data_IF_272937352951
#
_entry.id   IF_272937352951
#
_cell.length_a   1.000
_cell.length_b   1.000
_cell.length_c   1.000
_cell.angle_alpha   90.00
_cell.angle_beta   90.00
_cell.angle_gamma   90.00
#
_symmetry.space_group_name_H-M   'P 1'
#
loop_
_entity.id
_entity.type
_entity.pdbx_description
1 polymer ?
#
# COMPACT_ATOMS: atom_id res chain seq x y z
N UNK A 1 33.79 63.32 30.17
CA UNK A 1 33.76 61.68 29.57
C UNK A 1 34.14 61.63 28.62
N UNK A 2 35.08 60.77 27.84
CA UNK A 2 35.47 61.28 26.66
C UNK A 2 34.66 60.46 25.58
N UNK A 3 33.66 60.56 24.98
CA UNK A 3 32.63 60.45 24.17
C UNK A 3 33.58 59.80 22.61
N UNK A 4 34.56 59.57 22.51
CA UNK A 4 34.91 58.86 20.67
C UNK A 4 35.20 57.48 21.71
N UNK A 5 35.92 57.19 22.79
CA UNK A 5 36.71 55.92 24.02
C UNK A 5 35.12 55.55 23.76
N UNK A 6 34.12 55.62 24.13
CA UNK A 6 32.91 54.43 24.78
C UNK A 6 32.09 54.13 23.15
N UNK A 7 32.17 54.67 21.37
CA UNK A 7 31.58 54.64 20.64
C UNK A 7 32.98 53.24 20.22
N UNK A 8 34.35 53.44 20.34
CA UNK A 8 34.72 52.43 19.85
C UNK A 8 34.81 51.08 20.81
N UNK A 9 34.63 51.27 22.22
CA UNK A 9 34.07 49.98 23.13
C UNK A 9 32.50 49.29 22.23
N UNK A 10 31.71 49.88 21.43
CA UNK A 10 30.30 49.35 21.60
C UNK A 10 30.31 48.91 19.69
N UNK A 11 31.69 49.40 19.32
CA UNK A 11 32.05 48.75 17.88
C UNK A 11 32.73 47.20 18.29
N UNK A 12 33.62 47.64 19.17
CA UNK A 12 34.14 46.12 19.39
C UNK A 12 33.33 45.16 19.44
N UNK A 13 32.08 45.46 20.89
CA UNK A 13 31.14 44.92 21.11
C UNK A 13 30.39 44.38 19.82
N UNK A 14 29.75 45.11 19.15
CA UNK A 14 29.00 44.58 17.75
C UNK A 14 29.93 43.68 17.00
N UNK A 15 31.50 44.01 16.79
CA UNK A 15 31.94 42.48 16.07
C UNK A 15 31.78 41.27 17.18
N UNK A 16 31.88 41.69 18.42
CA UNK A 16 32.06 40.14 19.25
C UNK A 16 30.90 39.83 18.87
N UNK A 17 29.61 40.36 18.72
CA UNK A 17 28.29 40.19 18.69
C UNK A 17 28.48 39.23 17.56
N UNK A 18 28.63 39.91 16.29
CA UNK A 18 28.36 39.38 15.00
C UNK A 18 29.09 37.96 14.84
N UNK A 19 30.35 38.01 15.44
CA UNK A 19 31.26 36.69 15.49
C UNK A 19 30.59 35.59 16.03
N UNK A 20 29.71 36.09 17.13
CA UNK A 20 29.09 34.69 18.12
C UNK A 20 27.64 33.99 17.38
N UNK A 21 27.21 34.97 16.50
CA UNK A 21 26.00 34.72 15.95
C UNK A 21 26.72 33.86 14.62
N UNK A 22 27.48 34.06 13.97
CA UNK A 22 28.07 33.31 12.46
C UNK A 22 28.31 31.56 13.82
N UNK A 23 28.58 31.52 14.58
CA UNK A 23 28.94 30.43 15.32
C UNK A 23 27.83 29.57 15.61
N UNK A 24 26.36 30.18 15.47
CA UNK A 24 25.29 29.63 16.23
C UNK A 24 24.67 28.75 14.84
N UNK A 25 24.54 29.63 13.25
CA UNK A 25 24.18 29.23 12.37
C UNK A 25 24.89 27.65 12.19
N UNK A 26 25.31 27.04 12.27
CA UNK A 26 25.61 25.60 12.18
C UNK A 26 25.42 25.24 12.24
N UNK A 27 24.06 24.49 12.33
CA UNK A 27 23.11 23.27 12.41
C UNK A 27 23.66 22.20 11.50
N UNK A 28 24.20 20.95 12.42
CA UNK A 28 23.90 19.89 11.50
C UNK A 28 23.01 19.58 10.43
N UNK A 29 23.23 18.53 9.57
CA UNK A 29 22.46 18.16 8.53
C UNK A 29 21.99 16.78 8.74
N UNK A 30 20.58 16.64 9.22
CA UNK A 30 20.05 15.51 9.38
C UNK A 30 20.72 14.52 8.13
N UNK A 31 21.45 13.87 8.39
CA UNK A 31 21.71 12.37 7.84
C UNK A 31 21.15 11.80 7.66
N UNK A 32 20.19 11.70 6.46
CA UNK A 32 19.05 10.72 6.31
C UNK A 32 20.32 9.19 5.64
N UNK A 33 19.84 8.25 6.07
CA UNK A 33 20.26 7.42 5.86
C UNK A 33 19.27 6.31 5.62
N UNK A 34 19.41 5.45 4.21
CA UNK A 34 18.21 5.58 3.33
C UNK A 34 18.65 3.68 3.57
N UNK A 35 17.68 2.78 4.10
CA UNK A 35 17.71 1.74 4.18
C UNK A 35 17.98 0.92 2.68
N UNK A 36 18.99 -0.02 2.51
CA UNK A 36 19.10 -0.18 1.24
C UNK A 36 18.18 -1.66 1.00
N UNK A 37 17.18 -1.28 0.32
CA UNK A 37 17.11 -2.83 0.41
C UNK A 37 16.91 -3.49 -0.86
N UNK A 38 17.43 -4.63 -1.02
CA UNK A 38 17.76 -5.40 -2.33
C UNK A 38 16.47 -6.19 -2.77
N UNK A 39 16.22 -4.91 -3.68
CA UNK A 39 14.48 -5.34 -4.71
C UNK A 39 15.07 -5.84 -5.95
N UNK A 40 14.57 -7.27 -5.38
CA UNK A 40 14.39 -7.87 -7.57
C UNK A 40 13.81 -7.49 -7.93
N UNK A 41 13.80 -7.29 -8.96
CA UNK A 41 12.67 -7.05 -10.04
C UNK A 41 11.32 -8.01 -10.75
N UNK A 42 10.28 -8.12 -10.08
CA UNK A 42 9.20 -8.76 -10.41
C UNK A 42 9.13 -8.24 -11.92
N UNK A 43 8.71 -9.33 -12.78
CA UNK A 43 8.28 -8.75 -14.30
C UNK A 43 6.98 -10.19 -14.42
N UNK A 44 5.71 -9.95 -14.18
CA UNK A 44 4.58 -10.95 -14.11
C UNK A 44 4.68 -11.65 -15.30
N UNK A 45 4.51 -10.20 -16.60
CA UNK A 45 4.59 -10.45 -18.16
C UNK A 45 3.27 -10.82 -18.22
N UNK A 46 2.62 -9.85 -17.55
CA UNK A 46 0.76 -10.32 -17.51
C UNK A 46 0.55 -9.04 -18.15
N UNK A 47 -0.01 -9.56 -19.38
CA UNK A 47 -0.38 -8.76 -20.84
C UNK A 47 -1.84 -8.91 -21.08
N UNK A 48 -2.42 -10.01 -20.48
CA UNK A 48 -3.64 -10.80 -21.43
C UNK A 48 -4.91 -10.32 -20.06
N UNK A 49 -5.93 -9.53 -20.62
CA UNK A 49 -6.91 -8.74 -19.74
C UNK A 49 -7.84 -9.77 -19.71
N UNK A 50 -8.00 -10.44 -18.24
CA UNK A 50 -9.25 -11.04 -17.93
C UNK A 50 -10.70 -10.97 -18.65
N UNK A 51 -11.35 -12.00 -18.94
CA UNK A 51 -12.75 -11.58 -19.26
C UNK A 51 -13.49 -11.56 -18.10
N UNK A 52 -14.68 -10.91 -18.16
CA UNK A 52 -15.49 -11.03 -16.71
C UNK A 52 -15.86 -12.15 -16.47
N UNK A 53 -16.16 -13.58 -17.29
CA UNK A 53 -16.37 -14.64 -16.59
C UNK A 53 -14.80 -15.30 -16.07
N UNK A 54 -14.32 -14.96 -16.63
CA UNK A 54 -12.48 -15.25 -15.90
C UNK A 54 -12.57 -14.30 -14.13
N UNK A 55 -12.57 -13.26 -14.49
CA UNK A 55 -12.68 -12.49 -13.33
C UNK A 55 -13.51 -13.47 -12.05
N UNK A 56 -14.74 -12.97 -12.37
CA UNK A 56 -15.36 -13.65 -11.59
C UNK A 56 -15.39 -15.13 -11.24
N UNK A 57 -14.93 -15.85 -12.06
CA UNK A 57 -14.50 -17.03 -11.43
C UNK A 57 -13.33 -17.23 -10.56
N UNK A 58 -12.18 -16.55 -10.50
CA UNK A 58 -11.23 -16.74 -9.94
C UNK A 58 -11.17 -15.79 -8.57
N UNK A 59 -11.59 -14.75 -8.99
CA UNK A 59 -12.32 -14.17 -7.42
C UNK A 59 -13.16 -14.59 -6.67
N UNK A 60 -14.03 -15.47 -6.95
CA UNK A 60 -15.01 -16.86 -6.48
C UNK A 60 -13.54 -17.56 -5.59
N UNK A 61 -13.07 -18.36 -6.64
CA UNK A 61 -12.60 -19.35 -6.27
C UNK A 61 -10.99 -19.07 -4.92
N UNK A 62 -10.33 -17.54 -5.25
CA UNK A 62 -9.67 -16.98 -4.46
C UNK A 62 -10.53 -16.72 -2.89
N UNK A 63 -11.71 -15.95 -2.98
CA UNK A 63 -12.75 -15.91 -2.08
C UNK A 63 -13.01 -17.11 -0.84
N UNK A 64 -13.29 -18.43 -1.70
CA UNK A 64 -14.18 -19.32 -1.10
C UNK A 64 -13.20 -20.82 -1.20
N UNK A 65 -12.14 -20.62 -1.76
CA UNK A 65 -11.55 -21.70 -2.25
C UNK A 65 -12.67 -22.87 -2.82
N UNK A 66 -13.39 -22.60 -3.68
CA UNK A 66 -14.18 -23.83 -4.10
C UNK A 66 -14.64 -23.30 -5.61
N UNK A 67 -14.86 -23.50 -6.49
CA UNK A 67 -15.11 -24.03 -7.83
C UNK A 67 -16.77 -22.96 -7.74
N UNK A 68 -16.83 -21.75 -8.67
CA UNK A 68 -17.81 -21.24 -8.66
C UNK A 68 -19.04 -22.26 -9.42
N UNK A 69 -20.16 -22.02 -9.13
CA UNK A 69 -21.81 -23.12 -10.43
C UNK A 69 -21.57 -22.17 -11.97
N UNK A 70 -21.86 -23.00 -12.58
CA UNK A 70 -21.87 -22.49 -14.19
C UNK A 70 -23.92 -21.50 -14.12
N UNK A 71 -24.29 -21.83 -13.27
CA UNK A 71 -25.59 -21.11 -13.21
C UNK A 71 -24.90 -19.52 -12.59
N UNK A 72 -24.68 -19.99 -11.72
CA UNK A 72 -24.40 -18.54 -10.84
C UNK A 72 -23.38 -17.81 -11.47
N UNK A 73 -22.35 -18.17 -12.04
CA UNK A 73 -21.50 -17.54 -12.66
C UNK A 73 -22.17 -16.79 -14.36
N UNK A 74 -23.30 -17.55 -14.96
CA UNK A 74 -24.01 -16.57 -15.92
C UNK A 74 -25.15 -15.38 -15.65
N UNK A 75 -25.56 -15.84 -14.63
CA UNK A 75 -26.65 -15.04 -13.89
C UNK A 75 -25.51 -13.63 -13.55
N UNK A 76 -23.78 -13.85 -12.61
CA UNK A 76 -23.57 -12.14 -12.11
C UNK A 76 -23.03 -11.99 -13.49
N UNK A 77 -22.67 -12.82 -14.75
CA UNK A 77 -21.99 -12.10 -15.62
C UNK A 77 -22.94 -11.43 -16.54
N UNK A 78 -24.19 -11.71 -16.60
CA UNK A 78 -25.23 -10.74 -17.02
C UNK A 78 -25.78 -9.50 -16.25
N UNK A 79 -25.89 -9.86 -14.73
CA UNK A 79 -25.26 -8.28 -13.92
C UNK A 79 -24.43 -7.38 -14.41
N UNK A 80 -22.89 -7.71 -14.43
CA UNK A 80 -22.00 -7.41 -14.93
C UNK A 80 -21.95 -6.39 -16.38
N UNK A 81 -22.62 -7.15 -17.00
CA UNK A 81 -23.15 -6.81 -18.66
C UNK A 81 -24.05 -5.23 -18.43
N UNK A 82 -24.92 -5.77 -17.60
CA UNK A 82 -25.80 -4.22 -17.46
C UNK A 82 -25.50 -3.05 -17.06
N UNK A 83 -24.55 -3.02 -16.60
CA UNK A 83 -23.84 -1.72 -15.97
C UNK A 83 -23.01 -0.89 -16.80
N UNK A 84 -22.54 -1.68 -17.58
CA UNK A 84 -21.87 -0.56 -18.71
C UNK A 84 -20.33 -0.41 -18.35
N UNK A 85 -19.95 0.04 -16.79
CA UNK A 85 -18.70 0.18 -16.60
C UNK A 85 -18.30 -1.29 -15.33
N UNK A 86 -17.48 -1.74 -16.05
CA UNK A 86 -17.08 -2.96 -15.61
C UNK A 86 -15.95 -3.21 -14.21
N UNK A 87 -15.80 -1.92 -13.68
CA UNK A 87 -14.84 -1.82 -12.72
C UNK A 87 -15.87 -1.50 -11.33
N UNK A 88 -16.45 -0.46 -11.45
CA UNK A 88 -17.58 -0.52 -10.64
C UNK A 88 -18.39 -2.12 -10.37
N UNK A 89 -18.84 -3.14 -11.28
CA UNK A 89 -19.36 -3.97 -11.14
C UNK A 89 -18.66 -5.02 -10.67
N UNK A 90 -17.23 -4.88 -11.26
CA UNK A 90 -16.38 -5.86 -10.10
C UNK A 90 -16.70 -5.75 -8.94
N UNK A 91 -16.39 -4.23 -8.24
CA UNK A 91 -16.00 -4.00 -6.55
C UNK A 91 -17.69 -4.42 -6.00
N UNK A 92 -18.96 -4.36 -6.99
CA UNK A 92 -20.44 -4.66 -6.06
C UNK A 92 -20.25 -5.63 -6.34
N UNK A 93 -20.02 -6.89 -6.91
CA UNK A 93 -19.82 -8.51 -7.39
C UNK A 93 -18.23 -8.91 -5.76
N UNK A 94 -17.70 -8.08 -5.71
CA UNK A 94 -16.80 -8.69 -4.24
C UNK A 94 -17.70 -8.51 -3.35
N UNK A 95 -17.72 -6.90 -3.01
CA UNK A 95 -18.99 -6.29 -2.05
C UNK A 95 -19.89 -7.61 -1.59
N UNK A 96 -20.52 -8.05 -2.88
CA UNK A 96 -21.59 -9.05 -2.59
C UNK A 96 -21.26 -10.39 -1.63
N UNK A 97 -19.78 -10.74 -2.39
CA UNK A 97 -19.18 -11.77 -2.04
C UNK A 97 -18.83 -12.05 -0.36
N UNK A 98 -17.70 -11.13 -0.49
CA UNK A 98 -17.87 -10.71 1.10
C UNK A 98 -18.74 -10.79 2.29
N UNK A 99 -19.81 -10.08 2.03
CA UNK A 99 -21.51 -10.56 2.33
C UNK A 99 -21.57 -11.90 2.87
N UNK A 100 -21.44 -12.61 1.56
CA UNK A 100 -21.29 -13.91 1.84
C UNK A 100 -20.98 -14.98 2.90
N UNK A 101 -21.76 -15.76 3.35
CA UNK A 101 -20.82 -17.11 4.57
C UNK A 101 -20.49 -17.72 3.49
N UNK A 102 -19.18 -17.91 3.96
CA UNK A 102 -18.05 -19.24 3.40
C UNK A 102 -16.68 -18.77 3.01
N UNK A 103 -16.60 -17.03 3.33
CA UNK A 103 -15.29 -16.24 2.77
C UNK A 103 -14.34 -16.93 3.45
N UNK A 104 -13.13 -16.99 3.18
CA UNK A 104 -11.84 -17.83 3.65
C UNK A 104 -11.11 -16.41 3.62
N UNK A 105 -11.48 -15.26 4.77
CA UNK A 105 -10.26 -14.15 4.98
C UNK A 105 -10.01 -14.18 6.78
N UNK A 106 -8.59 -13.97 7.22
CA UNK A 106 -8.22 -13.94 8.58
C UNK A 106 -8.84 -12.75 9.29
N UNK A 107 -8.74 -12.83 10.55
CA UNK A 107 -9.39 -11.82 11.10
C UNK A 107 -8.47 -10.51 10.89
N UNK A 108 -9.15 -9.40 11.42
CA UNK A 108 -7.72 -7.93 11.70
C UNK A 108 -7.02 -8.56 12.55
N UNK A 109 -7.33 -8.94 14.02
CA UNK A 109 -6.30 -9.35 14.65
C UNK A 109 -5.27 -10.69 14.48
N UNK A 110 -5.79 -11.92 13.72
CA UNK A 110 -4.40 -13.02 13.07
C UNK A 110 -4.02 -12.29 11.76
N UNK A 111 -4.49 -11.25 11.03
CA UNK A 111 -3.62 -10.10 9.94
C UNK A 111 -2.54 -9.42 10.63
N UNK A 112 -3.35 -9.05 11.86
CA UNK A 112 -2.03 -8.30 12.91
C UNK A 112 -0.84 -9.15 13.37
N UNK A 113 -1.38 -10.20 14.09
CA UNK A 113 -0.34 -10.78 14.54
C UNK A 113 0.76 -11.24 13.37
N UNK A 114 0.26 -11.71 12.63
CA UNK A 114 1.82 -11.57 11.49
C UNK A 114 1.72 -10.99 10.37
N UNK A 115 1.64 -9.74 9.73
CA UNK A 115 1.88 -9.13 8.94
C UNK A 115 2.54 -10.19 7.80
N UNK A 116 3.50 -10.17 8.02
CA UNK A 116 4.64 -10.93 7.01
C UNK A 116 3.81 -12.05 6.11
N UNK A 117 3.60 -13.04 7.12
CA UNK A 117 2.49 -14.00 6.62
C UNK A 117 1.57 -13.66 5.56
N UNK A 118 0.88 -12.72 6.26
CA UNK A 118 -0.36 -11.88 5.33
C UNK A 118 -0.39 -11.44 4.65
N UNK A 119 0.67 -10.98 4.22
CA UNK A 119 0.93 -10.08 2.58
C UNK A 119 1.64 -11.06 2.07
N UNK A 120 2.18 -12.32 2.70
CA UNK A 120 2.90 -13.13 1.62
C UNK A 120 1.57 -14.23 1.09
N UNK A 121 0.65 -14.43 1.76
CA UNK A 121 -0.45 -15.02 1.73
C UNK A 121 -1.36 -14.51 0.70
N UNK A 122 -1.72 -13.11 0.59
CA UNK A 122 -2.33 -12.14 -0.34
C UNK A 122 -1.97 -12.29 -1.61
N UNK A 123 -0.50 -12.08 -1.57
CA UNK A 123 0.35 -11.91 -2.70
C UNK A 123 0.23 -13.21 -3.84
N UNK A 124 0.72 -14.30 -2.95
CA UNK A 124 0.12 -15.73 -3.83
C UNK A 124 -1.16 -16.38 -4.20
N UNK A 125 -1.87 -15.43 -3.26
CA UNK A 125 -3.35 -15.84 -3.49
C UNK A 125 -3.96 -15.24 -4.69
N UNK A 126 -3.62 -13.88 -4.42
CA UNK A 126 -4.82 -12.79 -6.15
C UNK A 126 -3.15 -12.72 -6.97
N UNK A 127 -2.40 -12.39 -6.85
CA UNK A 127 -1.39 -12.54 -7.92
C UNK A 127 -0.63 -13.52 -8.36
N UNK A 128 -0.30 -14.86 -7.70
CA UNK A 128 0.35 -16.04 -8.16
C UNK A 128 1.68 -15.46 -7.98
N UNK A 129 2.28 -15.39 -7.21
CA UNK A 129 3.52 -14.36 -7.16
C UNK A 129 3.78 -14.54 -5.38
N UNK A 130 5.54 -14.62 -5.22
CA UNK A 130 6.34 -14.19 -4.15
C UNK A 130 6.30 -12.41 -3.89
N UNK A 131 5.80 -12.34 -2.92
CA UNK A 131 6.64 -10.45 -2.75
C UNK A 131 7.44 -10.49 -2.90
N UNK A 132 7.46 -8.86 -3.41
CA UNK A 132 9.14 -8.75 -3.41
C UNK A 132 9.78 -7.92 -2.22
N UNK A 133 10.76 -7.73 -1.94
CA UNK A 133 11.31 -7.14 -0.67
C UNK A 133 10.96 -5.56 -0.73
N UNK A 134 10.70 -4.94 -1.46
CA UNK A 134 10.36 -3.71 -1.65
C UNK A 134 8.92 -3.29 -1.18
N UNK A 135 8.14 -4.67 -1.87
CA UNK A 135 6.61 -4.56 -1.70
C UNK A 135 6.71 -4.90 -0.32
N UNK A 136 7.40 -5.66 0.36
CA UNK A 136 7.09 -6.02 2.25
C UNK A 136 7.53 -5.04 2.63
N UNK A 137 8.30 -4.54 2.45
CA UNK A 137 8.46 -3.18 3.63
C UNK A 137 7.93 -1.79 3.29
N UNK A 138 6.85 -1.49 2.04
CA UNK A 138 5.83 -0.46 2.22
C UNK A 138 4.57 -0.99 2.76
N UNK A 139 4.64 -2.18 2.63
CA UNK A 139 3.08 -2.96 2.88
C UNK A 139 3.33 -2.58 4.78
N UNK A 140 4.32 -3.32 5.24
CA UNK A 140 4.56 -3.14 7.18
C UNK A 140 4.66 -2.01 7.26
N UNK A 141 5.32 -0.80 6.66
CA UNK A 141 5.46 0.54 7.18
C UNK A 141 4.18 0.86 6.67
N UNK A 142 3.37 0.73 5.87
CA UNK A 142 1.76 1.04 5.66
C UNK A 142 0.92 0.74 6.86
N UNK A 143 0.75 -0.49 7.08
CA UNK A 143 -0.44 -1.17 8.55
C UNK A 143 0.71 -0.45 9.80
N UNK A 144 1.89 0.02 9.74
CA UNK A 144 2.18 0.39 10.89
C UNK A 144 1.37 1.75 11.51
N UNK A 145 1.15 2.41 10.25
CA UNK A 145 0.53 4.01 10.17
C UNK A 145 -0.42 3.56 10.37
N UNK A 146 -1.32 2.81 9.73
CA UNK A 146 -2.36 2.55 9.51
C UNK A 146 -3.14 1.67 10.14
N UNK A 147 -3.50 1.52 11.40
CA UNK A 147 -4.14 0.61 12.18
C UNK A 147 -5.51 -0.09 11.86
N UNK A 148 -6.20 0.81 11.25
CA UNK A 148 -7.64 0.46 10.88
C UNK A 148 -7.92 -0.04 9.40
N UNK A 149 -7.18 -0.51 8.58
CA UNK A 149 -6.99 -1.18 7.18
C UNK A 149 -7.11 -2.41 7.69
N UNK A 150 -8.31 -2.94 7.54
CA UNK A 150 -9.18 -4.23 7.44
C UNK A 150 -8.31 -5.03 6.91
N UNK A 151 -8.42 -6.69 7.04
CA UNK A 151 -8.05 -7.44 6.00
C UNK A 151 -8.78 -7.44 4.67
N UNK A 152 -10.02 -7.00 5.11
CA UNK A 152 -11.37 -6.94 3.40
C UNK A 152 -11.00 -5.82 3.02
N UNK A 153 -10.26 -4.70 3.51
CA UNK A 153 -9.58 -3.67 2.73
C UNK A 153 -8.49 -3.69 1.48
N UNK A 154 -7.77 -4.91 1.75
CA UNK A 154 -6.73 -5.47 1.63
C UNK A 154 -6.83 -6.48 0.19
N UNK A 155 -7.96 -6.96 0.65
CA UNK A 155 -8.55 -7.83 -0.50
C UNK A 155 -9.11 -7.10 -1.49
N UNK A 156 -9.98 -6.14 -1.27
CA UNK A 156 -10.47 -5.33 -1.90
C UNK A 156 -9.61 -4.55 -2.91
N UNK A 157 -8.41 -4.05 -2.13
CA UNK A 157 -7.37 -3.19 -3.27
C UNK A 157 -6.56 -3.83 -4.27
N UNK A 158 -6.45 -5.68 -3.42
CA UNK A 158 -5.67 -6.63 -4.55
C UNK A 158 -6.44 -6.89 -5.29
N UNK A 159 -8.00 -8.11 -5.13
CA UNK A 159 -8.72 -7.79 -6.56
C UNK A 159 -9.13 -6.38 -7.24
N UNK A 160 -8.91 -5.41 -6.65
CA UNK A 160 -9.04 -4.22 -8.25
C UNK A 160 -8.08 -3.52 -8.61
N UNK A 161 -6.81 -4.09 -8.17
CA UNK A 161 -5.59 -4.05 -8.69
C UNK A 161 -5.28 -3.97 -10.22
N UNK A 162 -4.57 -3.42 -11.51
CA UNK A 162 -4.23 -4.04 -12.51
C UNK A 162 -3.50 -5.02 -12.86
N UNK A 163 -2.87 -5.52 -11.63
CA UNK A 163 -2.18 -6.88 -11.92
C UNK A 163 -3.10 -7.83 -11.29
N UNK A 164 -3.87 -7.80 -10.38
CA UNK A 164 -4.99 -8.96 -10.60
C UNK A 164 -6.27 -9.05 -11.79
N UNK A 165 -6.66 -8.20 -12.61
CA UNK A 165 -7.17 -7.94 -14.04
C UNK A 165 -6.32 -8.94 -15.52
N UNK A 166 -4.99 -9.03 -15.11
CA UNK A 166 -4.50 -9.71 -16.09
C UNK A 166 -3.63 -10.64 -16.49
N UNK A 167 -3.53 -11.68 -16.75
CA UNK A 167 -2.78 -12.65 -17.14
C UNK A 167 -1.47 -13.03 -17.34
#
# INVERSE_FOLDING_TARGET
MNMPILINKMKRLLYLLSLILIILSCRKEDVYELNEVHASSYNANKNKLKSSNQFISILYANLFQEALSANELFEISRCIQSIGDKEVAHEIVFSNFMNKNGVIIPSDSVMRDDLDAFIEETYKRFFVRDITEAEREFFISFFESHPYVSAEMVYMAFAMSNEYQYY
#
